data_IF_789646958007
#
_entry.id   IF_789646958007
#
_cell.length_a   1.000
_cell.length_b   1.000
_cell.length_c   1.000
_cell.angle_alpha   90.00
_cell.angle_beta   90.00
_cell.angle_gamma   90.00
#
_symmetry.space_group_name_H-M   'P 1'
#
loop_
_entity.id
_entity.type
_entity.pdbx_description
1 polymer ?
#
# COMPACT_ATOMS: atom_id res chain seq x y z
N UNK A 1 -7.41 -65.71 -10.97
CA UNK A 1 -8.47 -64.91 -10.42
C UNK A 1 -8.48 -64.65 -9.13
N UNK A 2 -7.33 -63.86 -8.29
CA UNK A 2 -7.83 -61.98 -8.47
C UNK A 2 -6.16 -61.77 -8.09
N UNK A 3 -5.97 -60.84 -8.69
CA UNK A 3 -4.58 -60.44 -8.69
C UNK A 3 -5.23 -58.61 -7.84
N UNK A 4 -4.06 -58.95 -6.50
CA UNK A 4 -4.40 -57.24 -5.24
C UNK A 4 -3.43 -56.94 -5.48
N UNK A 5 -3.51 -55.75 -6.41
CA UNK A 5 -2.39 -54.34 -6.45
C UNK A 5 -2.60 -53.43 -5.13
N UNK A 6 -1.60 -53.55 -4.42
CA UNK A 6 -1.45 -52.42 -3.12
C UNK A 6 -1.23 -51.54 -3.53
N UNK A 7 -1.99 -50.16 -3.71
CA UNK A 7 -1.61 -49.06 -3.94
C UNK A 7 -1.26 -48.15 -2.93
N UNK A 8 0.33 -47.96 -2.62
CA UNK A 8 0.77 -47.63 -1.77
C UNK A 8 0.43 -45.60 -2.00
N UNK A 9 -0.15 -44.98 -1.00
CA UNK A 9 -0.82 -43.52 -1.69
C UNK A 9 0.21 -43.00 -0.05
N UNK A 10 1.23 -42.28 -0.80
CA UNK A 10 2.58 -41.63 -0.01
C UNK A 10 1.74 -40.17 -0.12
N UNK A 11 1.51 -39.97 1.56
CA UNK A 11 0.78 -39.20 1.65
C UNK A 11 2.49 -37.34 1.60
N UNK A 12 2.25 -36.76 0.92
CA UNK A 12 3.15 -35.62 1.06
C UNK A 12 2.53 -34.83 2.18
N UNK A 13 3.25 -35.09 3.08
CA UNK A 13 2.98 -34.01 4.29
C UNK A 13 3.98 -32.72 3.74
N UNK A 14 3.59 -31.38 2.97
CA UNK A 14 4.14 -30.18 2.71
C UNK A 14 4.10 -29.14 4.33
N UNK A 15 5.10 -29.50 4.57
CA UNK A 15 5.36 -29.19 5.95
C UNK A 15 5.46 -27.47 5.18
N UNK A 16 4.09 -26.57 5.39
CA UNK A 16 4.34 -25.22 5.37
C UNK A 16 5.18 -24.65 6.82
N UNK A 17 6.44 -24.31 6.26
CA UNK A 17 7.07 -23.94 7.12
C UNK A 17 6.55 -22.35 7.13
N UNK A 18 5.77 -21.77 7.98
CA UNK A 18 5.15 -20.14 8.23
C UNK A 18 6.55 -19.27 7.96
N UNK A 19 7.43 -19.11 7.09
CA UNK A 19 8.14 -18.00 6.92
C UNK A 19 7.39 -16.85 7.64
N UNK A 20 7.82 -16.16 9.04
CA UNK A 20 7.16 -15.15 9.62
C UNK A 20 8.04 -13.88 8.82
N UNK A 21 7.55 -12.99 8.42
CA UNK A 21 8.12 -11.90 7.85
C UNK A 21 8.91 -11.76 8.82
N UNK A 22 9.96 -11.15 8.62
CA UNK A 22 11.40 -10.78 10.02
C UNK A 22 10.80 -9.11 9.58
N UNK A 23 10.11 -9.13 11.29
CA UNK A 23 10.52 -7.55 11.17
C UNK A 23 11.50 -6.77 11.06
N UNK A 24 11.69 -5.48 10.12
CA UNK A 24 12.50 -5.12 10.17
C UNK A 24 12.60 -4.14 10.85
N UNK A 25 14.03 -4.37 11.65
CA UNK A 25 14.18 -3.29 12.43
C UNK A 25 14.73 -1.89 12.04
N UNK A 26 13.78 -0.58 12.20
CA UNK A 26 13.99 0.61 10.92
C UNK A 26 15.01 1.60 11.64
N UNK A 27 15.48 1.29 12.96
CA UNK A 27 16.77 1.83 13.53
C UNK A 27 17.80 1.67 13.22
N UNK A 28 18.18 0.43 12.89
CA UNK A 28 19.46 0.11 11.77
C UNK A 28 19.76 1.28 10.53
N UNK A 29 18.76 1.35 9.92
CA UNK A 29 19.15 2.58 8.77
C UNK A 29 18.95 3.77 9.06
N UNK A 30 19.18 4.37 10.48
CA UNK A 30 18.73 5.81 11.00
C UNK A 30 19.88 6.98 10.17
N UNK A 31 21.31 6.27 10.49
CA UNK A 31 22.36 6.48 9.52
C UNK A 31 22.55 7.30 8.33
N UNK A 32 21.20 5.98 7.71
CA UNK A 32 20.81 6.49 6.04
C UNK A 32 20.71 7.87 5.85
N UNK A 33 19.24 8.12 6.79
CA UNK A 33 18.81 9.34 6.60
C UNK A 33 19.60 10.73 6.56
N UNK A 34 21.50 10.37 6.75
CA UNK A 34 22.05 11.36 6.74
C UNK A 34 23.10 11.71 5.49
N UNK A 35 22.97 10.74 4.64
CA UNK A 35 23.45 10.53 3.47
C UNK A 35 22.91 11.45 2.38
N UNK A 36 24.24 12.17 2.10
CA UNK A 36 24.41 13.46 1.24
C UNK A 36 24.87 12.58 0.02
N UNK A 37 24.38 12.93 -0.70
CA UNK A 37 24.41 11.87 -2.13
C UNK A 37 23.79 13.24 -3.09
N UNK A 38 25.56 13.54 -4.09
CA UNK A 38 25.03 14.55 -5.51
C UNK A 38 24.31 13.92 -6.65
N UNK A 39 24.77 12.43 -6.86
CA UNK A 39 24.17 11.85 -8.02
C UNK A 39 23.35 10.56 -7.75
N UNK A 40 22.51 9.90 -8.09
CA UNK A 40 22.18 8.47 -8.27
C UNK A 40 22.92 7.19 -8.05
N UNK A 41 24.44 7.28 -8.25
CA UNK A 41 25.15 6.58 -8.33
C UNK A 41 25.99 6.63 -7.27
N UNK A 42 26.51 7.77 -6.40
CA UNK A 42 26.58 8.11 -5.25
C UNK A 42 26.15 7.97 -3.71
N UNK A 43 24.91 7.71 -4.05
CA UNK A 43 24.11 6.84 -3.26
C UNK A 43 24.13 6.10 -3.67
N UNK A 44 24.08 5.22 -4.36
CA UNK A 44 23.97 3.86 -4.09
C UNK A 44 24.83 2.92 -4.03
N UNK A 45 26.28 4.11 -3.93
CA UNK A 45 27.43 3.45 -3.68
C UNK A 45 27.40 3.30 -2.08
N UNK A 46 27.47 4.73 -1.72
CA UNK A 46 26.72 4.69 0.06
C UNK A 46 25.91 4.32 1.12
N UNK A 47 25.12 3.31 0.14
CA UNK A 47 24.27 2.64 0.43
C UNK A 47 24.59 1.11 0.58
N UNK A 48 25.27 0.58 -0.42
CA UNK A 48 26.11 -0.28 -0.83
C UNK A 48 27.42 -0.89 -0.30
N UNK A 49 28.03 0.34 0.35
CA UNK A 49 29.55 0.60 1.61
C UNK A 49 28.93 -0.57 2.61
N UNK A 50 27.83 -0.28 2.84
CA UNK A 50 27.23 -0.20 4.18
C UNK A 50 26.50 -1.97 4.15
N UNK A 51 25.24 -1.74 3.15
CA UNK A 51 24.49 -2.87 3.13
C UNK A 51 24.48 -3.96 1.97
N UNK A 52 25.02 -5.27 2.48
CA UNK A 52 25.26 -6.10 1.18
C UNK A 52 24.10 -7.24 0.87
N UNK A 53 23.23 -7.15 2.00
CA UNK A 53 21.73 -8.32 1.41
C UNK A 53 20.80 -7.31 0.48
N UNK A 54 20.25 -8.21 -0.53
CA UNK A 54 19.25 -7.41 -1.11
C UNK A 54 17.81 -6.07 -0.72
N UNK A 55 17.41 -7.18 0.60
CA UNK A 55 16.26 -6.58 1.00
C UNK A 55 16.94 -5.00 2.46
N UNK A 56 18.27 -5.51 2.82
CA UNK A 56 18.57 -4.43 3.99
C UNK A 56 19.03 -3.43 2.55
N UNK A 57 19.93 -3.26 1.35
CA UNK A 57 19.67 -2.37 0.49
C UNK A 57 18.38 -1.89 -0.12
N UNK A 58 17.29 -2.75 -0.67
CA UNK A 58 16.16 -2.00 -0.94
C UNK A 58 15.42 -1.21 0.14
N UNK A 59 15.16 -1.84 1.68
CA UNK A 59 15.13 -1.02 3.21
C UNK A 59 15.92 -0.09 3.04
N UNK A 60 17.63 0.03 3.09
CA UNK A 60 17.93 1.39 2.88
C UNK A 60 17.57 2.62 2.03
N UNK A 61 17.32 2.46 0.85
CA UNK A 61 16.81 3.07 -0.16
C UNK A 61 15.45 3.81 -0.13
N UNK A 62 14.75 3.02 0.29
CA UNK A 62 12.63 3.34 0.89
C UNK A 62 13.09 4.08 1.72
N UNK A 63 13.87 3.77 3.02
CA UNK A 63 14.23 5.22 4.22
C UNK A 63 15.10 6.12 3.57
N UNK A 64 15.84 6.21 3.26
CA UNK A 64 16.28 7.17 2.34
C UNK A 64 15.56 8.17 2.03
N UNK A 65 14.89 7.68 1.43
CA UNK A 65 13.33 8.72 0.13
C UNK A 65 12.29 9.03 1.05
N UNK A 66 12.30 8.31 2.19
CA UNK A 66 10.92 8.42 2.70
C UNK A 66 11.51 9.76 3.91
N UNK A 67 12.54 9.81 4.45
CA UNK A 67 13.15 10.53 4.95
C UNK A 67 13.68 12.05 4.36
N UNK A 68 14.03 12.00 3.03
CA UNK A 68 14.75 12.68 2.38
C UNK A 68 14.04 13.62 1.13
N UNK A 69 13.19 12.95 0.77
CA UNK A 69 12.12 13.71 -0.81
C UNK A 69 10.85 14.09 0.08
N UNK A 70 10.33 14.93 -0.09
CA UNK A 70 9.10 15.71 0.29
C UNK A 70 8.27 15.84 -0.98
N UNK A 71 6.64 16.00 -0.51
CA UNK A 71 6.08 15.52 -1.89
C UNK A 71 5.55 16.92 -2.08
N UNK A 72 5.64 17.30 -3.82
CA UNK A 72 5.71 18.18 -4.53
C UNK A 72 4.19 18.96 -4.68
N UNK A 73 3.34 19.39 -3.43
CA UNK A 73 1.98 19.86 -3.72
C UNK A 73 2.09 20.90 -5.07
N UNK A 74 2.86 21.69 -5.11
CA UNK A 74 3.01 22.69 -6.45
C UNK A 74 2.69 22.46 -6.97
N UNK A 75 3.77 21.61 -7.75
CA UNK A 75 4.25 20.59 -8.69
C UNK A 75 2.53 19.72 -9.33
N UNK A 76 2.49 19.54 -8.54
CA UNK A 76 1.06 18.52 -8.13
C UNK A 76 -0.11 19.41 -8.50
N UNK A 77 -0.59 20.28 -7.85
CA UNK A 77 -1.68 21.59 -8.87
C UNK A 77 -1.14 21.67 -9.99
N UNK A 78 0.36 22.02 -10.80
CA UNK A 78 0.29 22.29 -11.74
C UNK A 78 -0.12 21.34 -12.90
N UNK A 79 0.38 20.24 -12.51
CA UNK A 79 -0.31 18.99 -13.30
C UNK A 79 -1.47 18.76 -13.67
N UNK A 80 -2.05 18.95 -12.24
CA UNK A 80 -3.46 18.55 -12.12
C UNK A 80 -4.06 19.23 -12.47
N UNK A 81 -3.59 20.88 -12.59
CA UNK A 81 -4.56 22.13 -13.12
C UNK A 81 -4.21 22.44 -14.75
N UNK A 82 -3.86 21.20 -15.53
CA UNK A 82 -3.39 21.59 -17.50
C UNK A 82 -4.85 20.89 -17.26
N UNK A 83 -6.01 21.41 -17.47
CA UNK A 83 -7.07 21.22 -18.65
C UNK A 83 -6.69 21.85 -19.68
N UNK A 84 -6.68 21.12 -20.92
CA UNK A 84 -7.01 21.23 -22.16
C UNK A 84 -5.68 21.57 -23.13
N UNK A 85 -5.03 21.22 -22.11
CA UNK A 85 -3.05 20.89 -23.17
C UNK A 85 -3.47 19.48 -24.48
N UNK A 86 -2.86 20.39 -25.37
CA UNK A 86 -2.72 19.61 -26.58
C UNK A 86 -1.53 18.12 -25.88
N UNK A 87 -1.63 17.41 -25.82
CA UNK A 87 -0.85 16.20 -25.53
C UNK A 87 0.76 16.22 -26.47
N UNK A 88 1.95 16.97 -25.87
CA UNK A 88 3.31 17.05 -26.96
C UNK A 88 3.66 15.62 -27.08
N UNK A 89 3.89 15.48 -28.42
CA UNK A 89 4.56 14.05 -29.13
C UNK A 89 6.14 14.17 -28.83
N UNK A 90 6.25 13.03 -27.88
CA UNK A 90 7.74 13.31 -27.52
C UNK A 90 8.51 11.87 -28.43
N UNK A 91 9.92 11.77 -28.90
CA UNK A 91 10.38 10.46 -29.30
C UNK A 91 10.83 9.99 -28.08
N UNK A 92 11.29 8.71 -28.48
CA UNK A 92 11.40 7.83 -27.20
C UNK A 92 13.20 8.66 -26.67
N UNK A 93 14.22 9.31 -27.16
CA UNK A 93 15.13 10.17 -26.68
C UNK A 93 14.94 11.04 -25.93
N UNK A 94 13.69 12.24 -26.37
CA UNK A 94 13.05 13.16 -25.31
C UNK A 94 12.32 12.63 -24.25
N UNK A 95 11.70 11.61 -24.21
CA UNK A 95 11.19 10.82 -23.26
C UNK A 95 12.06 10.35 -22.21
N UNK A 96 13.07 9.77 -22.35
CA UNK A 96 14.55 9.61 -21.72
C UNK A 96 15.03 10.43 -21.05
N UNK A 97 15.73 11.71 -22.01
CA UNK A 97 15.98 12.89 -20.98
C UNK A 97 14.88 13.61 -20.18
N UNK A 98 14.14 13.61 -20.58
CA UNK A 98 12.92 13.76 -19.40
C UNK A 98 12.73 12.84 -17.96
N UNK A 99 12.59 12.04 -18.71
CA UNK A 99 12.96 11.27 -16.95
C UNK A 99 14.17 11.06 -16.18
N UNK A 100 15.65 11.35 -17.05
CA UNK A 100 16.80 11.79 -16.15
C UNK A 100 16.72 12.60 -15.40
N UNK A 101 16.10 14.14 -16.61
CA UNK A 101 16.10 15.10 -15.55
C UNK A 101 15.22 14.86 -14.32
N UNK A 102 13.91 14.23 -14.50
CA UNK A 102 13.01 14.21 -13.47
C UNK A 102 13.55 13.42 -12.09
N UNK A 103 14.72 12.61 -12.29
CA UNK A 103 15.51 11.55 -11.37
C UNK A 103 16.63 12.91 -10.46
N UNK A 104 16.92 13.15 -11.77
CA UNK A 104 18.36 14.09 -10.89
C UNK A 104 17.57 15.35 -10.33
N UNK A 105 16.72 15.94 -10.14
CA UNK A 105 15.74 16.68 -9.80
C UNK A 105 15.51 16.63 -8.47
N UNK A 106 14.34 15.55 -8.66
CA UNK A 106 13.90 14.97 -7.28
C UNK A 106 15.56 14.66 -6.42
N UNK A 107 16.91 14.20 -6.58
CA UNK A 107 17.54 14.15 -5.57
C UNK A 107 18.31 15.36 -5.60
N UNK A 108 18.25 15.97 -6.05
CA UNK A 108 18.78 17.41 -6.03
C UNK A 108 18.10 18.62 -5.32
N UNK A 109 16.70 18.44 -5.40
CA UNK A 109 15.80 19.47 -4.76
C UNK A 109 15.33 18.86 -3.52
N UNK A 110 15.72 17.52 -3.61
CA UNK A 110 14.52 16.65 -2.40
C UNK A 110 13.36 16.83 -2.48
N UNK A 111 12.52 16.79 -3.55
CA UNK A 111 11.23 17.14 -3.41
C UNK A 111 10.60 16.94 -4.86
N UNK A 112 9.60 15.60 -5.04
CA UNK A 112 8.95 15.43 -6.18
C UNK A 112 7.54 15.17 -6.05
N UNK A 113 6.72 14.68 -7.67
CA UNK A 113 5.72 13.54 -7.16
C UNK A 113 5.89 12.10 -7.00
N UNK A 114 4.43 11.47 -7.19
CA UNK A 114 4.39 10.11 -7.31
C UNK A 114 5.84 9.67 -8.19
N UNK A 115 5.82 10.08 -9.53
CA UNK A 115 6.68 9.67 -10.33
C UNK A 115 8.15 9.77 -10.53
N UNK A 116 8.66 11.30 -9.65
CA UNK A 116 9.82 11.57 -9.54
C UNK A 116 10.28 10.68 -8.12
N UNK A 117 9.14 10.43 -7.09
CA UNK A 117 9.81 9.31 -5.81
C UNK A 117 10.18 8.30 -7.05
N UNK A 118 9.59 7.35 -7.74
CA UNK A 118 9.37 5.96 -8.20
C UNK A 118 10.60 6.09 -9.25
N UNK A 119 10.70 6.75 -9.95
CA UNK A 119 11.95 7.11 -10.73
C UNK A 119 13.15 7.54 -9.86
N UNK A 120 13.46 7.86 -9.16
CA UNK A 120 14.53 8.12 -8.15
C UNK A 120 15.09 6.96 -7.31
N UNK A 121 14.00 6.18 -6.90
CA UNK A 121 13.90 4.57 -6.16
C UNK A 121 14.58 4.08 -7.38
N UNK A 122 13.81 3.80 -8.45
CA UNK A 122 14.31 2.37 -9.54
C UNK A 122 15.61 2.98 -9.67
N UNK A 123 16.14 4.23 -10.13
CA UNK A 123 17.39 4.29 -10.32
C UNK A 123 18.28 4.04 -9.61
N UNK A 124 18.04 4.08 -8.35
CA UNK A 124 18.71 4.17 -7.10
C UNK A 124 19.19 2.46 -6.89
N UNK A 125 18.23 1.86 -6.42
CA UNK A 125 17.85 0.29 -6.67
C UNK A 125 18.66 -0.48 -7.92
N UNK A 126 18.32 0.15 -9.23
CA UNK A 126 19.38 -0.63 -10.39
C UNK A 126 21.06 -0.47 -10.37
N UNK A 127 21.31 0.91 -9.35
CA UNK A 127 22.66 1.01 -9.61
C UNK A 127 23.00 0.44 -8.68
N UNK A 128 22.36 -0.14 -7.72
CA UNK A 128 22.89 -0.91 -6.05
C UNK A 128 22.58 -2.39 -6.95
N UNK A 129 22.13 -2.80 -7.99
CA UNK A 129 22.96 -4.00 -8.39
C UNK A 129 21.01 -5.04 -8.17
N UNK A 130 20.12 -4.14 -8.00
CA UNK A 130 18.45 -4.85 -7.65
C UNK A 130 18.09 -5.18 -9.01
N UNK A 131 16.97 -5.91 -9.54
CA UNK A 131 16.17 -5.42 -10.42
C UNK A 131 15.09 -4.57 -9.92
N UNK A 132 14.91 -3.23 -10.31
CA UNK A 132 13.36 -2.20 -9.57
C UNK A 132 13.02 -2.70 -11.32
N UNK A 133 11.53 -2.06 -11.08
CA UNK A 133 10.71 -1.67 -12.10
C UNK A 133 9.89 -0.41 -11.63
N UNK A 134 9.37 0.23 -12.30
CA UNK A 134 8.09 1.55 -11.86
C UNK A 134 7.28 0.63 -12.20
N UNK A 135 6.36 0.57 -11.48
CA UNK A 135 4.83 0.38 -11.87
C UNK A 135 3.93 1.72 -11.99
N UNK A 136 2.94 1.94 -13.08
CA UNK A 136 1.80 3.22 -13.12
C UNK A 136 0.82 2.45 -13.58
N UNK A 137 -0.19 3.39 -12.94
CA UNK A 137 -1.61 2.73 -12.35
C UNK A 137 -2.28 4.10 -11.71
N UNK A 138 -3.28 3.55 -10.95
CA UNK A 138 -4.10 4.06 -9.82
C UNK A 138 -4.21 3.75 -8.62
N UNK A 139 -3.80 4.71 -8.02
CA UNK A 139 -4.78 4.64 -6.38
C UNK A 139 -5.33 5.68 -5.53
N UNK A 140 -6.07 4.62 -4.72
CA UNK A 140 -7.54 5.69 -3.63
C UNK A 140 -6.87 5.91 -2.46
N UNK A 141 -6.59 7.39 -2.79
CA UNK A 141 -6.32 8.15 -1.42
C UNK A 141 -7.19 8.71 -0.17
N UNK A 142 -8.45 8.40 -1.12
CA UNK A 142 -10.08 9.22 -0.48
C UNK A 142 -10.66 7.63 -0.08
N UNK A 143 -10.92 7.60 1.12
CA UNK A 143 -11.55 6.55 2.03
C UNK A 143 -13.05 6.56 1.62
N UNK A 144 -13.49 7.67 1.57
CA UNK A 144 -15.01 8.08 0.92
C UNK A 144 -15.87 7.81 -0.31
N UNK A 145 -15.23 8.17 -1.35
CA UNK A 145 -15.51 7.96 -2.58
C UNK A 145 -15.33 6.40 -3.14
N UNK A 146 -16.46 5.77 -2.90
CA UNK A 146 -16.12 4.59 -4.05
C UNK A 146 -16.21 4.51 -5.11
N UNK A 147 -16.07 3.59 -5.93
CA UNK A 147 -16.30 3.77 -7.14
C UNK A 147 -15.43 4.61 -8.25
N UNK A 148 -14.44 4.70 -7.68
CA UNK A 148 -13.48 5.51 -8.02
C UNK A 148 -11.95 4.74 -8.38
N UNK A 149 -11.26 4.92 -9.73
CA UNK A 149 -10.04 4.28 -9.88
C UNK A 149 -8.86 4.76 -8.70
N UNK A 150 -9.06 5.90 -8.42
CA UNK A 150 -8.62 7.50 -7.74
C UNK A 150 -7.66 7.91 -8.43
N UNK A 151 -6.76 8.78 -8.50
CA UNK A 151 -5.95 9.25 -9.40
C UNK A 151 -4.82 8.43 -10.02
N UNK A 152 -4.20 9.08 -10.93
CA UNK A 152 -2.88 8.00 -11.70
C UNK A 152 -1.66 8.40 -10.72
N UNK A 153 -1.45 7.27 -10.64
CA UNK A 153 -0.05 6.92 -9.70
C UNK A 153 0.93 6.27 -10.13
N UNK A 154 2.28 6.44 -9.53
CA UNK A 154 3.39 5.50 -9.63
C UNK A 154 3.91 5.32 -8.11
N UNK A 155 4.28 3.56 -8.05
CA UNK A 155 5.16 3.22 -7.20
C UNK A 155 6.05 1.98 -8.09
N UNK A 156 6.82 1.79 -6.70
CA UNK A 156 7.90 -0.02 -7.51
C UNK A 156 7.22 -0.92 -7.36
N UNK A 157 7.61 -1.74 -8.08
CA UNK A 157 8.26 -3.41 -8.01
C UNK A 157 9.61 -3.72 -8.04
N UNK A 158 10.24 -4.23 -6.57
CA UNK A 158 11.60 -4.44 -6.41
C UNK A 158 12.17 -6.22 -6.21
N UNK A 159 12.76 -6.65 -7.13
CA UNK A 159 13.13 -8.22 -6.93
C UNK A 159 14.17 -8.34 -5.32
N UNK A 160 13.83 -8.97 -4.81
CA UNK A 160 14.11 -9.36 -3.84
C UNK A 160 14.29 -10.86 -3.48
N UNK A 161 15.90 -11.87 -3.24
CA UNK A 161 16.21 -12.91 -3.19
C UNK A 161 15.35 -13.82 -4.19
N UNK A 162 14.94 -13.71 -5.69
CA UNK A 162 14.38 -13.50 -6.60
C UNK A 162 12.90 -13.66 -6.58
N UNK A 163 12.07 -12.89 -5.69
CA UNK A 163 10.95 -12.56 -5.91
C UNK A 163 10.84 -11.10 -5.87
N UNK A 164 9.29 -10.72 -7.07
CA UNK A 164 8.62 -9.40 -6.34
C UNK A 164 8.34 -9.03 -5.89
N UNK A 165 8.82 -7.50 -4.73
CA UNK A 165 8.02 -6.99 -3.85
C UNK A 165 7.79 -5.94 -4.10
N UNK A 166 6.06 -5.58 -4.05
CA UNK A 166 5.86 -4.01 -3.90
C UNK A 166 5.90 -3.17 -2.68
N UNK A 167 6.35 -1.65 -3.31
CA UNK A 167 6.44 -0.47 -2.67
C UNK A 167 6.33 1.03 -2.70
N UNK A 168 5.85 1.87 -1.97
CA UNK A 168 5.51 2.90 -2.79
C UNK A 168 6.84 4.28 -1.75
N UNK A 169 7.24 4.15 -1.93
CA UNK A 169 7.82 5.77 -1.08
C UNK A 169 7.29 7.11 -1.10
N UNK A 170 6.30 7.46 -1.94
CA UNK A 170 5.24 8.18 -2.13
C UNK A 170 4.66 8.28 -0.84
N UNK A 171 4.23 7.35 -0.58
CA UNK A 171 2.61 7.25 0.64
C UNK A 171 3.73 5.99 1.86
N UNK A 172 4.36 6.11 1.59
CA UNK A 172 5.23 5.86 2.86
C UNK A 172 6.23 6.88 3.33
N UNK A 173 6.23 7.89 2.78
CA UNK A 173 7.02 9.23 3.25
C UNK A 173 6.08 10.25 3.83
N UNK A 174 4.96 9.82 4.11
CA UNK A 174 3.73 10.76 4.77
C UNK A 174 2.73 11.00 3.73
N UNK A 175 1.61 11.81 4.25
CA UNK A 175 0.57 12.54 3.59
C UNK A 175 0.20 13.78 3.21
N UNK A 176 -0.41 14.71 2.41
CA UNK A 176 -1.12 15.75 2.16
C UNK A 176 -2.02 16.26 2.64
N UNK A 177 -1.70 17.15 3.87
CA UNK A 177 -3.32 17.32 4.64
C UNK A 177 -4.18 18.61 4.09
N UNK A 178 -5.29 18.83 4.91
CA UNK A 178 -6.39 19.76 4.39
C UNK A 178 -5.95 20.85 3.71
N UNK A 179 -4.91 21.85 4.33
CA UNK A 179 -4.17 22.79 3.54
C UNK A 179 -3.10 22.67 2.41
N UNK A 180 -2.98 21.59 1.70
CA UNK A 180 -2.15 21.24 0.68
C UNK A 180 -0.90 21.12 1.46
N UNK A 181 -0.14 20.74 2.56
CA UNK A 181 1.02 20.82 2.86
C UNK A 181 1.43 19.00 3.02
N UNK A 182 2.67 18.76 2.31
CA UNK A 182 3.26 17.82 2.79
C UNK A 182 3.48 17.36 4.29
N UNK A 183 3.08 16.59 4.46
CA UNK A 183 3.64 16.28 6.28
C UNK A 183 4.28 14.70 6.58
N UNK A 184 5.24 14.61 6.54
CA UNK A 184 6.70 13.61 6.56
C UNK A 184 5.71 12.89 8.03
N UNK A 185 5.20 11.47 7.49
CA UNK A 185 5.13 10.64 8.15
C UNK A 185 5.73 9.26 7.61
N UNK A 186 6.88 8.72 8.26
CA UNK A 186 7.29 7.29 8.02
C UNK A 186 6.75 6.43 8.00
N UNK A 187 6.52 5.55 7.28
CA UNK A 187 5.08 4.37 6.82
C UNK A 187 5.78 2.97 6.57
N UNK A 188 6.50 2.31 7.26
CA UNK A 188 7.03 0.97 6.93
C UNK A 188 6.36 0.13 6.97
N UNK A 189 4.88 0.19 6.51
CA UNK A 189 4.37 -0.67 5.62
C UNK A 189 3.81 -0.44 4.16
N UNK A 190 4.60 0.36 3.39
CA UNK A 190 4.21 0.83 2.43
C UNK A 190 5.78 0.35 1.96
N UNK A 191 6.71 -0.33 2.87
CA UNK A 191 7.62 -1.30 2.25
C UNK A 191 7.48 -3.05 2.32
N UNK A 192 7.74 -3.54 0.79
CA UNK A 192 7.28 -5.00 0.79
C UNK A 192 5.99 -5.19 0.94
N UNK A 193 5.08 -4.55 1.03
CA UNK A 193 3.88 -4.88 1.22
C UNK A 193 3.24 -5.79 0.06
N UNK A 194 1.95 -6.83 1.35
CA UNK A 194 2.09 -7.77 0.41
C UNK A 194 0.66 -7.48 -0.77
N UNK A 195 0.59 -8.38 -1.72
CA UNK A 195 0.34 -7.39 -2.77
C UNK A 195 -1.28 -7.75 -2.62
N UNK A 196 -1.98 -8.23 -1.79
CA UNK A 196 -3.14 -8.85 -1.62
C UNK A 196 -3.23 -7.93 -0.68
N UNK A 197 -3.13 -6.81 0.19
CA UNK A 197 -3.23 -6.14 0.74
C UNK A 197 -3.02 -4.64 0.30
N UNK A 198 -1.72 -4.25 -0.91
CA UNK A 198 -1.81 -2.98 -1.73
C UNK A 198 -2.96 -2.72 -2.98
N UNK A 199 -3.23 -3.59 -3.42
CA UNK A 199 -4.29 -4.29 -3.98
C UNK A 199 -5.54 -3.85 -3.92
N UNK A 200 -5.62 -3.47 -2.54
CA UNK A 200 -6.94 -3.00 -1.92
C UNK A 200 -6.53 -0.89 -2.21
N UNK A 201 -6.33 -0.27 -2.52
CA UNK A 201 -5.72 0.98 -2.64
C UNK A 201 -5.08 1.46 -3.97
N UNK A 202 -3.95 -0.03 -4.51
CA UNK A 202 -3.32 0.29 -5.50
C UNK A 202 -4.01 -0.45 -7.16
N UNK A 203 -4.35 0.02 -7.97
CA UNK A 203 -4.17 -0.83 -9.10
C UNK A 203 -3.72 -0.39 -10.48
N UNK A 204 -2.78 -1.82 -10.86
CA UNK A 204 -1.56 -1.41 -11.79
C UNK A 204 -2.33 -1.19 -13.05
N UNK A 205 -1.78 -0.30 -13.93
CA UNK A 205 -2.38 -0.90 -15.63
C UNK A 205 -1.93 -1.94 -16.22
N UNK A 206 -1.01 -2.87 -15.97
CA UNK A 206 -0.30 -3.77 -16.45
C UNK A 206 -0.40 -4.69 -15.38
N UNK A 207 -1.49 -5.76 -15.33
CA UNK A 207 -2.28 -6.71 -14.88
C UNK A 207 -1.06 -7.89 -13.88
N UNK A 208 0.09 -8.01 -14.35
CA UNK A 208 1.12 -8.48 -13.92
C UNK A 208 1.32 -8.30 -12.48
N UNK A 209 1.28 -7.13 -12.44
CA UNK A 209 2.18 -5.86 -11.39
C UNK A 209 1.23 -6.20 -10.26
N UNK A 210 0.32 -6.53 -10.59
CA UNK A 210 -0.28 -6.99 -8.95
C UNK A 210 0.15 -7.93 -8.30
N UNK A 211 0.72 -9.16 -8.64
CA UNK A 211 1.50 -9.74 -8.17
C UNK A 211 0.59 -11.19 -7.33
N UNK A 212 -0.47 -11.50 -8.24
CA UNK A 212 -1.47 -12.30 -7.41
C UNK A 212 -1.86 -13.42 -8.77
N UNK A 213 -1.75 -14.44 -8.07
CA UNK A 213 -2.07 -16.21 -8.84
C UNK A 213 -3.54 -14.94 -9.50
N UNK A 214 -3.98 -14.84 -9.09
CA UNK A 214 -5.63 -14.59 -9.90
C UNK A 214 -5.39 -12.73 -9.88
N UNK A 215 -5.26 -11.92 -10.34
CA UNK A 215 -5.67 -10.65 -11.02
C UNK A 215 -7.03 -10.20 -10.48
N UNK A 216 -7.13 -8.90 -9.51
CA UNK A 216 -8.25 -8.15 -9.68
C UNK A 216 -8.59 -7.91 -10.70
N UNK A 217 -10.22 -7.75 -11.34
CA UNK A 217 -10.39 -7.00 -12.37
C UNK A 217 -11.00 -5.81 -11.64
N UNK A 218 -10.76 -4.75 -12.68
CA UNK A 218 -11.25 -3.25 -12.44
C UNK A 218 -12.40 -3.53 -11.47
N UNK A 219 -13.31 -4.10 -12.49
CA UNK A 219 -14.62 -4.75 -11.40
C UNK A 219 -14.70 -4.92 -10.15
N UNK A 220 -14.34 -5.77 -10.09
CA UNK A 220 -13.74 -5.70 -8.30
C UNK A 220 -12.95 -5.06 -7.65
N UNK A 221 -12.05 -4.51 -8.10
CA UNK A 221 -11.25 -3.16 -7.76
C UNK A 221 -12.14 -2.26 -7.19
N UNK A 222 -13.30 -1.81 -8.19
CA UNK A 222 -14.39 -0.56 -7.86
C UNK A 222 -15.02 -0.84 -6.35
N UNK A 223 -15.28 -2.08 -6.42
CA UNK A 223 -16.05 -2.39 -5.62
C UNK A 223 -15.63 -2.79 -4.13
N UNK A 224 -14.67 -3.15 -3.68
CA UNK A 224 -13.32 -3.18 -2.49
C UNK A 224 -13.97 -2.47 -1.46
N UNK A 225 -14.11 -2.49 -0.29
CA UNK A 225 -13.84 -2.00 0.92
C UNK A 225 -12.97 -0.69 1.01
N UNK A 226 -13.21 0.18 1.43
CA UNK A 226 -12.92 1.40 1.60
C UNK A 226 -11.59 1.49 2.64
N UNK A 227 -10.05 1.23 3.01
CA UNK A 227 -9.30 0.60 3.34
C UNK A 227 -8.50 2.11 4.55
N UNK A 228 -8.03 2.42 5.39
CA UNK A 228 -7.02 3.96 5.55
C UNK A 228 -5.78 2.88 6.23
N UNK A 229 -4.82 4.14 6.83
CA UNK A 229 -3.34 3.69 7.47
C UNK A 229 -3.60 2.27 8.05
N UNK A 230 -4.55 2.59 9.05
CA UNK A 230 -4.67 1.06 9.89
C UNK A 230 -4.54 0.39 9.20
N UNK A 231 -5.20 -0.14 7.85
CA UNK A 231 -5.64 -1.49 7.02
C UNK A 231 -3.98 -1.89 7.36
N UNK A 232 -2.93 -1.02 6.67
CA UNK A 232 -1.59 -1.56 6.44
C UNK A 232 -0.68 -1.55 7.79
N UNK A 233 -1.50 -0.74 8.66
CA UNK A 233 -0.35 -1.18 10.20
C UNK A 233 -0.75 -2.51 10.60
N UNK A 234 -1.92 -2.49 10.64
CA UNK A 234 -1.94 -4.05 11.23
C UNK A 234 -2.21 -5.17 10.83
N UNK A 235 -1.84 -5.27 9.46
CA UNK A 235 -1.42 -6.44 8.17
C UNK A 235 -2.92 -6.74 8.10
N UNK A 236 -4.11 -6.11 7.83
CA UNK A 236 -5.31 -6.33 7.32
C UNK A 236 -5.28 -7.51 6.32
N UNK A 237 -5.94 -8.77 6.42
CA UNK A 237 -6.36 -9.34 5.28
C UNK A 237 -7.50 -10.25 5.33
N UNK A 238 -8.14 -11.36 4.55
CA UNK A 238 -9.30 -12.32 4.76
C UNK A 238 -10.37 -11.14 4.93
N UNK A 239 -11.03 -10.25 4.68
CA UNK A 239 -11.93 -9.88 5.18
C UNK A 239 -13.52 -9.95 4.98
N UNK A 240 -13.85 -10.25 5.65
CA UNK A 240 -15.41 -11.31 5.80
C UNK A 240 -16.33 -10.48 4.26
N UNK A 241 -16.31 -9.61 4.58
CA UNK A 241 -16.77 -8.54 3.18
C UNK A 241 -15.95 -7.53 2.51
N UNK A 242 -15.95 -8.12 1.24
CA UNK A 242 -14.74 -7.35 0.74
C UNK A 242 -15.33 -6.37 -0.24
N UNK A 243 -16.77 -6.03 -0.40
CA UNK A 243 -17.56 -5.01 -0.87
C UNK A 243 -17.84 -3.81 -0.36
N UNK A 244 -17.75 -2.92 -0.63
CA UNK A 244 -17.91 -1.48 0.06
C UNK A 244 -19.41 -1.52 0.61
N UNK A 245 -20.23 -1.59 -0.51
CA UNK A 245 -21.71 -1.91 -0.28
C UNK A 245 -21.99 -2.96 0.48
N UNK A 246 -22.52 -2.81 1.70
CA UNK A 246 -23.41 -3.70 2.75
C UNK A 246 -24.74 -3.50 2.88
N UNK A 247 -25.83 -4.48 2.68
CA UNK A 247 -27.12 -4.24 2.34
C UNK A 247 -27.04 -5.34 3.90
N UNK A 248 -27.97 -4.95 4.16
CA UNK A 248 -28.30 -5.38 5.80
C UNK A 248 -29.90 -5.27 6.34
N UNK A 249 -30.08 -6.43 6.65
CA UNK A 249 -31.54 -6.66 7.04
C UNK A 249 -32.23 -5.59 8.35
N UNK A 250 -33.19 -5.30 8.46
CA UNK A 250 -33.80 -4.37 9.47
C UNK A 250 -33.74 -4.63 10.48
N UNK A 251 -33.13 -4.28 11.31
CA UNK A 251 -33.27 -4.89 13.03
C UNK A 251 -32.50 -6.36 13.39
N UNK A 252 -31.12 -6.39 12.42
CA UNK A 252 -30.39 -7.09 12.69
C UNK A 252 -28.97 -6.57 13.34
N UNK A 253 -28.47 -7.36 14.09
CA UNK A 253 -26.77 -6.74 13.79
C UNK A 253 -26.40 -6.90 12.95
N UNK A 254 -24.61 -6.07 12.72
CA UNK A 254 -23.58 -6.41 11.61
C UNK A 254 -22.68 -6.81 11.97
N UNK A 255 -22.09 -8.13 11.50
CA UNK A 255 -20.96 -8.63 12.23
C UNK A 255 -19.51 -8.23 10.84
N UNK A 256 -18.49 -7.74 11.17
CA UNK A 256 -17.45 -7.55 10.55
C UNK A 256 -16.33 -8.03 10.85
N UNK A 257 -15.69 -9.31 10.33
CA UNK A 257 -14.22 -9.90 10.71
C UNK A 257 -13.30 -10.17 10.03
N UNK A 258 -12.24 -9.77 10.31
CA UNK A 258 -10.97 -9.81 8.91
C UNK A 258 -9.92 -10.51 10.02
N UNK A 259 -9.17 -11.24 9.22
CA UNK A 259 -7.76 -11.66 9.75
C UNK A 259 -6.59 -10.15 10.01
N UNK A 260 -5.62 -10.61 11.17
CA UNK A 260 -4.52 -9.75 11.03
C UNK A 260 -3.68 -10.27 11.67
N UNK A 261 -2.26 -9.57 10.82
CA UNK A 261 -1.03 -9.76 11.57
C UNK A 261 -0.72 -9.12 12.95
N UNK A 262 -1.19 -8.51 13.21
CA UNK A 262 -0.98 -7.74 14.69
C UNK A 262 -2.72 -7.24 15.46
N UNK A 263 -3.75 -8.24 15.67
CA UNK A 263 -4.71 -7.43 16.51
C UNK A 263 -4.23 -6.28 17.29
N UNK A 264 -5.08 -4.97 16.58
CA UNK A 264 -5.38 -3.80 17.43
C UNK A 264 -5.74 -3.89 19.27
N UNK A 265 -5.32 -3.16 20.03
CA UNK A 265 -5.82 -3.44 21.12
C UNK A 265 -7.65 -3.21 21.33
N UNK A 266 -7.69 -2.01 21.03
CA UNK A 266 -9.19 -1.79 20.72
C UNK A 266 -9.45 -1.44 19.49
N UNK A 267 -10.35 -1.74 19.03
CA UNK A 267 -11.46 -0.80 18.23
C UNK A 267 -12.51 -0.06 18.40
N UNK A 268 -13.03 1.24 17.36
CA UNK A 268 -13.94 1.85 17.39
C UNK A 268 -14.55 1.73 16.18
N UNK A 269 -16.18 1.79 16.34
CA UNK A 269 -16.62 1.84 14.78
C UNK A 269 -17.59 3.07 15.27
N UNK A 270 -17.15 3.83 13.85
CA UNK A 270 -17.60 5.69 13.54
C UNK A 270 -18.84 5.71 12.28
N UNK A 271 -19.65 5.95 12.94
CA UNK A 271 -20.93 6.44 11.84
C UNK A 271 -20.16 8.21 11.42
N UNK A 272 -19.74 7.69 9.96
CA UNK A 272 -18.65 9.07 9.44
C UNK A 272 -19.94 10.26 8.81
N UNK A 273 -21.15 9.17 8.07
CA UNK A 273 -22.17 10.44 7.69
C UNK A 273 -22.70 11.35 8.98
N UNK A 274 -22.46 10.87 10.67
CA UNK A 274 -22.83 11.42 11.59
C UNK A 274 -21.53 12.20 11.74
N UNK A 275 -20.51 11.77 12.06
CA UNK A 275 -19.12 12.09 12.42
C UNK A 275 -19.55 11.39 13.93
N UNK A 276 -20.16 10.68 14.85
CA UNK A 276 -20.21 10.16 15.88
C UNK A 276 -19.80 8.76 16.02
N UNK A 277 -18.94 8.56 17.30
CA UNK A 277 -19.12 7.00 17.70
C UNK A 277 -19.98 6.67 17.67
N UNK A 278 -20.22 5.22 17.09
CA UNK A 278 -21.53 4.74 17.91
C UNK A 278 -21.29 2.70 18.71
N UNK A 279 -22.16 2.69 19.40
CA UNK A 279 -21.68 1.23 19.89
C UNK A 279 -21.27 0.30 18.78
N UNK A 280 -20.25 -0.23 19.27
CA UNK A 280 -19.66 -2.01 18.89
C UNK A 280 -19.12 -2.59 19.93
N UNK A 281 -19.14 -3.86 19.78
CA UNK A 281 -18.07 -4.68 20.69
C UNK A 281 -17.50 -5.57 19.61
N UNK A 282 -16.45 -5.76 19.98
CA UNK A 282 -14.99 -6.86 19.60
C UNK A 282 -14.43 -7.76 20.36
N UNK A 283 -14.21 -8.96 19.42
CA UNK A 283 -13.98 -10.22 19.89
C UNK A 283 -12.60 -10.35 18.79
N UNK A 284 -11.53 -11.03 19.81
CA UNK A 284 -10.73 -11.06 18.79
C UNK A 284 -9.67 -12.64 19.54
N UNK A 285 -9.31 -13.59 18.53
CA UNK A 285 -8.42 -14.20 18.71
C UNK A 285 -7.11 -13.97 18.07
N UNK A 286 -5.81 -14.22 18.43
CA UNK A 286 -4.34 -14.24 17.89
C UNK A 286 -4.24 -13.51 16.11
N UNK A 287 -5.19 -13.88 15.39
CA UNK A 287 -4.80 -13.73 14.02
C UNK A 287 -5.81 -13.29 13.16
N UNK A 288 -7.44 -13.02 14.10
CA UNK A 288 -8.80 -12.46 13.91
C UNK A 288 -9.50 -12.03 14.91
N UNK A 289 -9.88 -10.98 14.01
CA UNK A 289 -10.84 -9.70 15.01
C UNK A 289 -12.19 -9.70 14.18
N UNK A 290 -13.34 -9.74 14.93
CA UNK A 290 -14.72 -9.78 15.09
C UNK A 290 -15.36 -8.33 15.33
N UNK A 291 -16.05 -7.65 14.88
CA UNK A 291 -16.64 -6.10 14.84
C UNK A 291 -18.21 -6.39 14.85
N UNK A 292 -19.01 -6.18 15.83
CA UNK A 292 -20.01 -6.44 15.93
C UNK A 292 -20.56 -5.11 15.81
N UNK A 293 -21.91 -4.91 15.15
CA UNK A 293 -22.69 -3.66 15.92
C UNK A 293 -24.00 -4.12 16.10
N UNK A 294 -24.74 -4.22 16.98
CA UNK A 294 -26.52 -4.11 17.54
C UNK A 294 -27.32 -3.66 16.67
N UNK A 295 -28.11 -3.92 16.42
CA UNK A 295 -29.22 -4.08 15.61
C UNK A 295 -29.54 -1.93 16.01
N UNK A 296 -29.62 -1.68 16.78
CA UNK A 296 -30.24 -0.26 17.13
C UNK A 296 -28.97 0.45 16.36
N UNK A 297 -27.64 0.42 16.60
CA UNK A 297 -26.97 1.14 15.55
C UNK A 297 -26.29 0.91 14.26
N UNK A 298 -27.17 -0.17 13.53
CA UNK A 298 -27.09 -0.38 12.47
C UNK A 298 -28.03 0.62 11.82
N UNK A 299 -27.77 1.39 10.68
CA UNK A 299 -28.12 2.60 9.91
C UNK A 299 -28.04 2.66 8.66
N UNK A 300 -28.53 3.35 7.73
CA UNK A 300 -28.40 3.98 6.71
C UNK A 300 -26.88 5.20 6.86
N UNK A 301 -25.63 4.48 6.75
CA UNK A 301 -24.52 5.21 7.30
C UNK A 301 -23.21 4.74 6.51
N UNK A 302 -22.19 5.79 6.33
CA UNK A 302 -20.48 5.04 6.16
C UNK A 302 -20.47 5.31 7.28
N UNK A 303 -20.10 3.48 7.89
CA UNK A 303 -18.84 2.88 9.04
C UNK A 303 -17.91 3.07 8.54
N UNK A 304 -17.25 3.42 9.74
CA UNK A 304 -15.77 3.21 10.04
C UNK A 304 -15.57 2.29 10.90
N UNK A 305 -14.15 1.55 11.06
CA UNK A 305 -13.70 0.83 11.75
C UNK A 305 -12.26 1.46 12.29
N UNK A 306 -12.31 2.10 13.32
CA UNK A 306 -10.82 3.12 13.85
C UNK A 306 -9.90 2.06 14.75
N UNK A 307 -8.63 2.62 14.63
CA UNK A 307 -7.97 1.97 15.61
C UNK A 307 -7.76 3.05 17.17
N UNK A 308 -7.24 3.01 17.86
CA UNK A 308 -7.42 4.45 19.13
C UNK A 308 -7.03 5.74 18.91
N UNK A 309 -5.74 5.43 17.82
CA UNK A 309 -5.00 6.40 17.33
C UNK A 309 -5.71 7.54 16.14
N UNK A 310 -7.12 6.95 15.99
CA UNK A 310 -7.78 7.45 15.15
C UNK A 310 -7.72 6.71 13.40
N UNK A 311 -6.52 5.91 14.03
CA UNK A 311 -6.29 5.68 12.11
C UNK A 311 -7.27 4.52 11.71
N UNK A 312 -8.06 5.08 10.10
CA UNK A 312 -8.98 4.25 9.46
C UNK A 312 -8.49 2.95 9.40
N UNK A 313 -8.93 1.70 9.59
CA UNK A 313 -8.95 0.36 9.21
C UNK A 313 -9.73 0.15 7.87
N UNK A 314 -10.62 0.16 8.06
CA UNK A 314 -12.14 -0.28 7.07
C UNK A 314 -13.19 0.69 7.13
N UNK A 315 -13.61 0.76 5.94
CA UNK A 315 -14.59 1.81 5.77
C UNK A 315 -15.84 1.05 4.91
N UNK A 316 -17.40 1.11 4.89
CA UNK A 316 -18.03 0.32 4.44
C UNK A 316 -19.41 1.22 4.02
N UNK A 317 -20.30 1.21 2.90
CA UNK A 317 -21.58 1.82 2.78
C UNK A 317 -22.63 1.28 3.32
N UNK A 318 -23.14 1.52 4.35
CA UNK A 318 -24.54 0.17 5.32
C UNK A 318 -25.61 0.99 4.63
N UNK A 319 -26.42 0.03 3.94
CA UNK A 319 -27.65 0.41 3.03
C UNK A 319 -28.69 -0.96 3.92
N UNK A 320 -29.69 -0.32 4.45
CA UNK A 320 -30.48 -1.41 5.50
C UNK A 320 -32.17 -1.24 5.23
N UNK A 321 -32.20 -2.52 4.32
CA UNK A 321 -33.27 -2.85 3.49
C UNK A 321 -34.26 -3.46 4.32
#
# INVERSE_FOLDING_TARGET
MKSTTLAFLGLLLFLCTSVSAQTIDWNRFAAVAEIKASTPEDLADKITSTFSTEQDIAAAIYYWMTQNVAYDTNLYGQVMGRKNSKPKSYTPAEVKEIYEQRVLNTLKRRKGVCEGYSRLYQRVANLAGLECEMVTGYARGDVMVPGSMGIGHAWNAVKIDGEWQLLDCTWGAGAVNDKMKFVRNFRPSYFMTPPGSLGYNHFPQDSKWQLLEEPVSEEVYLRRAAIGSGFFTHGLYDLSHADYLLETPKKEPLTIAFAVDSAPETLYCVNYTTRMQIPCSVSKTADRVSVELPAASVKNMVLGIVSPEQDLLLSYRVVRK
#
